data_IF_523557319343
#
_entry.id   IF_523557319343
#
_cell.length_a   1.000
_cell.length_b   1.000
_cell.length_c   1.000
_cell.angle_alpha   90.00
_cell.angle_beta   90.00
_cell.angle_gamma   90.00
#
_symmetry.space_group_name_H-M   'P 1'
#
loop_
_entity.id
_entity.type
_entity.pdbx_description
1 polymer ?
#
# COMPACT_ATOMS: atom_id res chain seq x y z
N UNK A 1 -17.09 -7.69 20.60
CA UNK A 1 -16.00 -8.05 19.22
C UNK A 1 -16.18 -6.53 19.11
N UNK A 2 -15.18 -5.67 19.60
CA UNK A 2 -14.78 -4.18 19.31
C UNK A 2 -13.29 -3.99 18.85
N UNK A 3 -12.73 -4.81 18.37
CA UNK A 3 -11.47 -4.95 18.40
C UNK A 3 -10.68 -4.55 16.77
N UNK A 4 -11.62 -5.64 16.44
CA UNK A 4 -11.50 -5.84 14.98
C UNK A 4 -11.32 -4.55 13.77
N UNK A 5 -12.56 -3.99 14.41
CA UNK A 5 -13.43 -2.55 13.59
C UNK A 5 -12.00 -1.55 13.96
N UNK A 6 -11.86 -1.46 14.87
CA UNK A 6 -10.98 -0.29 14.93
C UNK A 6 -9.20 0.03 13.58
N UNK A 7 -9.24 -1.75 13.48
CA UNK A 7 -7.64 -1.99 12.39
C UNK A 7 -8.12 -1.25 11.25
N UNK A 8 -9.15 -1.27 10.38
CA UNK A 8 -9.08 -0.99 8.90
C UNK A 8 -8.73 0.37 8.53
N UNK A 9 -8.95 1.43 8.86
CA UNK A 9 -8.28 3.15 8.81
C UNK A 9 -6.53 2.65 9.16
N UNK A 10 -6.07 2.20 10.27
CA UNK A 10 -4.91 2.21 10.36
C UNK A 10 -3.92 0.98 9.49
N UNK A 11 -5.09 0.08 8.78
CA UNK A 11 -4.41 -0.77 7.96
C UNK A 11 -4.33 0.02 6.24
N UNK A 12 -5.28 0.56 6.16
CA UNK A 12 -5.28 1.61 5.46
C UNK A 12 -4.13 2.30 4.64
N UNK A 13 -3.71 3.32 5.62
CA UNK A 13 -2.77 4.08 6.19
C UNK A 13 -1.65 2.68 5.94
N UNK A 14 -1.16 1.91 6.45
CA UNK A 14 -0.15 1.19 6.27
C UNK A 14 0.57 0.30 4.88
N UNK A 15 -1.12 0.45 4.20
CA UNK A 15 -1.18 -0.19 2.71
C UNK A 15 -0.49 0.89 1.90
N UNK A 16 -1.26 1.99 2.42
CA UNK A 16 -0.55 3.38 1.18
C UNK A 16 0.70 3.51 1.23
N UNK A 17 1.23 3.63 2.85
CA UNK A 17 2.45 3.79 3.47
C UNK A 17 3.47 2.23 2.51
N UNK A 18 3.06 1.61 2.50
CA UNK A 18 3.84 0.03 2.34
C UNK A 18 4.04 0.38 0.11
N UNK A 19 3.14 1.17 -0.38
CA UNK A 19 3.43 1.45 -1.73
C UNK A 19 4.30 2.12 -1.74
N UNK A 20 4.48 3.31 -1.01
CA UNK A 20 5.31 4.48 -1.07
C UNK A 20 7.08 3.85 -0.67
N UNK A 21 7.06 3.25 0.25
CA UNK A 21 7.72 2.57 0.83
C UNK A 21 8.82 1.60 -0.67
N UNK A 22 7.92 0.82 -0.82
CA UNK A 22 8.08 0.17 -2.09
C UNK A 22 8.72 1.08 -3.45
N UNK A 23 7.72 2.29 -3.51
CA UNK A 23 8.55 3.03 -4.28
C UNK A 23 9.48 3.63 -4.23
N UNK A 24 10.17 4.12 -3.00
CA UNK A 24 11.60 4.43 -2.89
C UNK A 24 12.55 3.51 -3.05
N UNK A 25 12.29 2.59 -2.19
CA UNK A 25 13.28 1.28 -2.69
C UNK A 25 13.41 0.95 -3.85
N UNK A 26 12.24 1.13 -4.57
CA UNK A 26 13.00 0.50 -6.32
C UNK A 26 13.09 2.19 -6.98
N UNK A 27 13.27 3.09 -6.57
CA UNK A 27 14.05 3.89 -7.18
C UNK A 27 15.62 3.74 -6.90
N UNK A 28 16.27 3.16 -6.09
CA UNK A 28 17.56 2.82 -5.76
C UNK A 28 18.30 2.34 -6.78
N UNK A 29 17.45 1.29 -7.58
CA UNK A 29 17.94 0.22 -8.68
C UNK A 29 18.64 1.07 -9.91
N UNK A 30 18.65 1.86 -9.65
CA UNK A 30 18.82 3.02 -11.17
C UNK A 30 19.87 2.02 -12.24
N UNK A 31 20.34 1.12 -11.76
CA UNK A 31 21.12 0.47 -12.72
C UNK A 31 20.24 -0.67 -13.61
N UNK A 32 18.79 -0.93 -13.06
CA UNK A 32 17.94 -1.68 -13.66
C UNK A 32 16.83 -0.95 -14.57
N UNK A 33 16.98 -0.16 -14.46
CA UNK A 33 15.81 1.40 -15.28
C UNK A 33 14.90 0.36 -15.60
N UNK A 34 14.33 -0.63 -16.36
CA UNK A 34 13.55 -1.04 -17.37
C UNK A 34 12.71 -2.29 -16.36
N UNK A 35 13.45 -2.69 -15.42
CA UNK A 35 12.50 -3.91 -14.53
C UNK A 35 11.96 -2.81 -13.21
N UNK A 36 12.73 -2.11 -13.36
CA UNK A 36 12.28 -0.72 -11.89
C UNK A 36 11.11 -0.46 -12.15
N UNK A 37 11.39 0.65 -13.66
CA UNK A 37 10.26 1.41 -14.29
C UNK A 37 9.04 0.65 -14.41
N UNK A 38 9.34 -0.65 -14.60
CA UNK A 38 7.76 -1.89 -14.49
C UNK A 38 7.19 -2.15 -13.15
N UNK A 39 7.89 -2.24 -12.36
CA UNK A 39 6.94 -2.64 -10.95
C UNK A 39 6.75 -1.26 -10.08
N UNK A 40 7.21 -0.13 -10.16
CA UNK A 40 7.26 1.19 -10.09
C UNK A 40 5.71 1.63 -11.07
N UNK A 41 5.50 1.44 -12.28
CA UNK A 41 4.21 1.27 -12.55
C UNK A 41 3.27 0.70 -12.11
N UNK A 42 3.19 -0.63 -11.70
CA UNK A 42 2.47 -1.43 -11.30
C UNK A 42 1.98 -1.11 -10.22
N UNK A 43 3.19 -0.80 -8.95
CA UNK A 43 2.85 -0.56 -7.62
C UNK A 43 1.86 1.00 -7.91
N UNK A 44 2.26 2.01 -8.62
CA UNK A 44 1.74 3.15 -8.71
C UNK A 44 0.10 2.94 -9.00
N UNK A 45 0.05 2.03 -10.58
CA UNK A 45 -1.24 1.60 -10.65
C UNK A 45 -2.20 1.33 -9.95
N UNK A 46 -1.74 0.41 -8.83
CA UNK A 46 -2.70 -0.61 -7.93
C UNK A 46 -2.88 0.64 -6.93
N UNK A 47 -2.19 1.13 -6.13
CA UNK A 47 -2.29 2.49 -5.12
C UNK A 47 -3.27 3.44 -6.08
N UNK A 48 -3.17 3.83 -7.02
CA UNK A 48 -4.64 4.58 -7.87
C UNK A 48 -5.58 3.87 -7.62
N UNK A 49 -5.55 2.25 -8.40
CA UNK A 49 -7.20 1.72 -8.17
C UNK A 49 -7.46 1.24 -6.90
N UNK A 50 -6.72 1.53 -6.21
CA UNK A 50 -6.71 0.87 -4.73
C UNK A 50 -7.39 2.26 -4.11
N UNK A 51 -7.05 3.52 -4.38
CA UNK A 51 -7.34 4.55 -3.77
C UNK A 51 -8.58 5.56 -4.20
N UNK A 52 -8.88 4.95 -5.66
CA UNK A 52 -10.16 4.99 -6.36
C UNK A 52 -10.91 4.42 -5.14
N UNK A 53 -10.98 2.50 -5.06
CA UNK A 53 -12.06 2.21 -4.82
C UNK A 53 -12.41 2.37 -3.43
N UNK A 54 -11.16 3.15 -2.64
CA UNK A 54 -11.85 4.19 -1.42
C UNK A 54 -12.31 4.76 -1.23
N UNK A 55 -11.73 5.76 -2.24
CA UNK A 55 -12.77 6.96 -2.26
C UNK A 55 -14.03 6.97 -2.39
N UNK A 56 -14.53 6.16 -3.58
CA UNK A 56 -16.01 5.33 -3.96
C UNK A 56 -16.70 5.29 -2.76
N UNK A 57 -16.14 3.95 -1.83
CA UNK A 57 -16.77 3.78 -0.58
C UNK A 57 -16.88 4.78 0.14
N UNK A 58 -15.98 5.97 0.46
CA UNK A 58 -16.48 7.17 1.24
C UNK A 58 -17.36 7.85 1.05
N UNK A 59 -17.36 7.84 -0.40
CA UNK A 59 -18.52 9.24 -1.13
C UNK A 59 -19.80 8.09 -0.93
N UNK A 60 -20.03 6.86 -0.87
CA UNK A 60 -20.98 6.30 -0.78
C UNK A 60 -21.15 6.37 0.68
N UNK A 61 -20.70 6.57 1.83
CA UNK A 61 -20.79 6.09 2.94
C UNK A 61 -20.88 7.28 3.84
N UNK A 62 -20.31 8.34 2.60
CA UNK A 62 -19.85 10.01 3.94
C UNK A 62 -20.95 10.79 2.75
N UNK A 63 -21.25 12.47 3.11
CA UNK A 63 -20.97 13.40 2.20
C UNK A 63 -20.09 13.81 1.22
N UNK A 64 -19.92 14.11 0.09
CA UNK A 64 -18.90 14.16 -0.98
C UNK A 64 -18.05 15.07 -0.27
N UNK A 65 -17.84 16.58 0.15
CA UNK A 65 -16.97 17.09 0.48
C UNK A 65 -16.58 16.27 1.39
N UNK A 66 -16.83 16.01 2.70
CA UNK A 66 -16.05 15.13 3.56
C UNK A 66 -15.39 13.98 3.10
N UNK A 67 -15.60 13.19 2.22
CA UNK A 67 -15.20 12.25 1.64
C UNK A 67 -13.80 12.53 0.46
N UNK A 68 -13.55 13.61 0.28
CA UNK A 68 -12.88 14.26 -0.82
C UNK A 68 -11.93 14.72 0.03
N UNK A 69 -12.24 15.21 1.19
CA UNK A 69 -11.41 15.89 2.48
C UNK A 69 -10.36 14.55 2.84
N UNK A 70 -11.18 13.73 3.34
CA UNK A 70 -10.16 12.07 3.83
C UNK A 70 -9.37 11.71 2.64
N UNK A 71 -9.67 11.78 1.24
CA UNK A 71 -8.96 10.75 0.60
C UNK A 71 -7.74 11.47 0.01
N UNK A 72 -7.76 13.61 0.24
CA UNK A 72 -7.03 14.33 -0.11
C UNK A 72 -5.72 14.08 0.68
N UNK A 73 -6.19 14.17 2.15
CA UNK A 73 -5.61 14.33 3.17
C UNK A 73 -5.30 13.15 4.15
N UNK A 74 -4.18 12.63 3.59
CA UNK A 74 -3.67 11.15 4.37
C UNK A 74 -3.12 11.40 6.13
N UNK A 75 -3.27 12.38 6.40
CA UNK A 75 -3.45 12.83 7.82
C UNK A 75 -4.40 13.35 8.37
N UNK A 76 -5.68 13.34 7.91
CA UNK A 76 -6.95 13.41 8.15
C UNK A 76 -7.57 13.04 9.56
N UNK A 77 -8.09 13.75 10.67
CA UNK A 77 -7.84 13.24 11.89
C UNK A 77 -8.91 12.54 11.97
N UNK A 78 -10.15 12.63 11.15
CA UNK A 78 -11.21 11.70 10.92
C UNK A 78 -11.40 10.07 10.27
N UNK A 79 -10.09 9.71 10.14
CA UNK A 79 -9.91 8.43 9.51
C UNK A 79 -9.29 7.61 10.90
N UNK A 80 -9.12 8.38 12.13
CA UNK A 80 -8.75 7.84 13.53
C UNK A 80 -10.46 7.96 14.44
N UNK A 81 -11.33 8.35 13.69
CA UNK A 81 -12.84 8.29 13.72
C UNK A 81 -13.55 6.68 13.94
N UNK A 82 -13.63 6.61 15.16
CA UNK A 82 -14.65 5.65 15.25
C UNK A 82 -16.10 5.52 14.73
N UNK A 83 -16.76 6.75 14.22
CA UNK A 83 -17.65 6.95 13.65
C UNK A 83 -17.42 6.90 12.09
N UNK A 84 -16.01 6.93 11.44
CA UNK A 84 -15.72 6.55 9.99
C UNK A 84 -15.94 5.38 10.02
N UNK A 85 -15.83 4.64 11.23
CA UNK A 85 -15.43 3.28 10.92
C UNK A 85 -16.91 2.71 11.42
N UNK A 86 -17.53 2.80 12.27
CA UNK A 86 -19.11 2.82 12.12
C UNK A 86 -20.07 2.79 11.20
N UNK A 87 -19.37 3.72 10.17
CA UNK A 87 -20.68 4.45 9.01
C UNK A 87 -19.96 3.28 8.03
N UNK A 88 -19.08 3.13 7.72
CA UNK A 88 -18.27 2.14 6.71
C UNK A 88 -19.02 0.78 7.13
N UNK A 89 -19.12 0.02 9.03
CA UNK A 89 -19.66 -1.08 9.05
C UNK A 89 -20.78 -1.16 8.23
N UNK A 90 -21.70 -0.20 8.93
CA UNK A 90 -23.13 0.26 8.86
C UNK A 90 -23.29 0.27 7.38
N UNK A 91 -22.48 0.75 6.54
CA UNK A 91 -22.98 1.03 5.36
C UNK A 91 -22.35 -0.70 3.79
N UNK A 92 -21.46 -1.06 4.68
CA UNK A 92 -21.00 -1.98 3.85
C UNK A 92 -21.52 -4.07 4.57
N UNK A 93 -22.06 -3.41 5.84
CA UNK A 93 -22.81 -4.74 6.14
C UNK A 93 -21.63 -5.71 6.59
N UNK A 94 -22.46 -7.15 5.87
CA UNK A 94 -21.45 -8.52 5.57
C UNK A 94 -20.36 -8.15 4.85
N UNK A 95 -19.99 -7.43 4.37
CA UNK A 95 -19.14 -7.32 3.22
C UNK A 95 -18.15 -6.78 3.78
N UNK A 96 -18.22 -5.91 5.36
CA UNK A 96 -17.18 -5.14 5.96
C UNK A 96 -16.12 -6.20 6.48
N UNK A 97 -16.17 -7.18 6.78
CA UNK A 97 -15.02 -8.50 7.61
C UNK A 97 -14.17 -8.76 6.56
N UNK A 98 -14.68 -8.82 5.07
CA UNK A 98 -14.60 -9.32 3.84
C UNK A 98 -13.45 -8.26 3.15
N UNK A 99 -14.17 -7.16 3.15
CA UNK A 99 -13.16 -5.84 2.98
C UNK A 99 -11.99 -6.03 3.59
N UNK A 100 -12.50 -6.41 5.16
CA UNK A 100 -10.91 -6.19 6.34
C UNK A 100 -9.83 -6.93 5.99
N UNK A 101 -10.23 -8.15 5.56
CA UNK A 101 -9.22 -9.20 5.06
C UNK A 101 -8.41 -8.92 3.85
N UNK A 102 -9.45 -8.71 2.89
CA UNK A 102 -8.88 -8.41 1.40
C UNK A 102 -7.79 -7.04 1.29
N UNK A 103 -7.79 -6.16 2.64
CA UNK A 103 -6.76 -4.84 2.77
C UNK A 103 -5.53 -5.59 3.60
N UNK A 104 -5.59 -6.40 4.64
CA UNK A 104 -4.55 -7.15 5.47
C UNK A 104 -4.01 -7.94 4.51
N UNK A 105 -4.66 -8.49 3.33
CA UNK A 105 -3.68 -9.13 2.72
C UNK A 105 -2.88 -8.13 1.61
N UNK A 106 -3.35 -7.36 1.26
CA UNK A 106 -2.33 -6.34 0.44
C UNK A 106 -1.08 -5.78 1.23
N UNK A 107 -1.74 -5.57 2.23
CA UNK A 107 -0.39 -5.30 3.27
C UNK A 107 0.61 -6.03 3.39
N UNK A 108 0.19 -7.65 3.88
CA UNK A 108 0.94 -8.70 3.70
C UNK A 108 1.59 -8.88 2.88
N UNK A 109 1.26 -8.69 1.17
CA UNK A 109 2.10 -8.56 0.06
C UNK A 109 2.77 -7.65 -0.29
N UNK A 110 2.40 -6.08 0.49
CA UNK A 110 3.52 -4.69 0.44
C UNK A 110 4.38 -5.57 1.27
N UNK A 111 4.50 -5.58 2.54
CA UNK A 111 5.78 -5.86 3.59
C UNK A 111 6.25 -7.03 2.39
N UNK A 112 6.20 -8.28 2.71
CA UNK A 112 6.92 -9.22 1.29
C UNK A 112 7.68 -8.80 0.43
N UNK A 113 6.92 -7.12 -0.73
CA UNK A 113 7.78 -7.05 -1.59
C UNK A 113 8.96 -5.95 -0.76
N UNK A 114 8.54 -5.28 0.04
CA UNK A 114 9.20 -4.38 0.72
C UNK A 114 10.84 -5.15 1.31
N UNK A 115 10.42 -6.29 1.92
CA UNK A 115 11.08 -7.19 2.62
C UNK A 115 12.58 -7.66 1.16
N UNK A 116 11.62 -8.22 0.24
CA UNK A 116 12.57 -8.38 -1.06
C UNK A 116 13.26 -7.30 -1.49
N UNK A 117 13.18 -6.04 -1.25
CA UNK A 117 13.94 -4.93 -1.35
C UNK A 117 15.02 -4.48 -0.51
N UNK A 118 14.74 -5.11 0.52
CA UNK A 118 15.35 -4.85 1.87
C UNK A 118 16.80 -4.76 1.52
N UNK A 119 16.79 -5.73 0.50
CA UNK A 119 18.28 -6.49 -0.01
C UNK A 119 19.39 -5.17 -0.48
N UNK A 120 18.57 -4.42 -0.74
CA UNK A 120 18.72 -3.08 -1.85
C UNK A 120 19.11 -1.93 -1.16
N UNK A 121 19.23 -1.58 -0.06
CA UNK A 121 19.17 -0.71 0.96
C UNK A 121 20.46 -0.20 0.66
N UNK A 122 20.32 1.49 0.67
CA UNK A 122 21.63 2.33 -0.12
C UNK A 122 22.89 1.99 0.86
N UNK A 123 23.94 0.80 -0.40
CA UNK A 123 25.61 0.54 0.37
C UNK A 123 26.01 2.04 -0.20
N UNK A 124 26.59 2.27 1.08
CA UNK A 124 27.57 3.20 0.96
C UNK A 124 28.60 3.02 0.09
N UNK A 125 28.59 3.66 -1.15
CA UNK A 125 29.05 4.01 -2.29
C UNK A 125 30.34 3.35 -2.96
N UNK A 126 31.28 2.34 -1.67
CA UNK A 126 32.53 2.16 -2.17
C UNK A 126 32.14 0.33 -2.54
N UNK A 127 31.15 -0.63 -2.46
CA UNK A 127 31.44 -2.09 -2.29
C UNK A 127 30.60 -2.43 -3.57
N UNK A 128 32.32 -3.87 -4.16
CA UNK A 128 32.03 -3.80 -5.47
C UNK A 128 30.63 -4.93 -5.94
N UNK A 129 29.81 -5.04 -5.36
CA UNK A 129 28.22 -6.20 -5.18
C UNK A 129 27.28 -5.99 -6.49
N UNK A 130 27.52 -5.21 -7.18
CA UNK A 130 26.59 -5.06 -8.23
C UNK A 130 26.02 -6.50 -9.20
N UNK A 131 27.13 -7.33 -9.29
CA UNK A 131 26.98 -8.87 -10.45
C UNK A 131 25.89 -9.20 -9.17
N UNK A 132 26.07 -9.75 -7.74
CA UNK A 132 25.77 -10.70 -7.04
C UNK A 132 24.10 -10.34 -6.64
N UNK A 133 23.94 -9.26 -6.87
CA UNK A 133 22.59 -8.16 -6.20
C UNK A 133 21.24 -8.50 -8.05
N UNK A 134 22.55 -8.67 -8.91
CA UNK A 134 21.86 -9.06 -10.47
C UNK A 134 20.99 -9.96 -10.22
N UNK A 135 21.74 -11.54 -10.43
CA UNK A 135 20.56 -12.40 -9.79
C UNK A 135 19.90 -12.85 -9.06
N UNK A 136 20.24 -11.98 -7.67
CA UNK A 136 19.19 -12.08 -6.74
C UNK A 136 17.42 -11.43 -6.86
N UNK A 137 17.77 -10.19 -7.92
CA UNK A 137 16.88 -9.73 -8.20
C UNK A 137 15.98 -10.49 -9.66
N UNK A 138 16.87 -11.27 -10.33
CA UNK A 138 16.27 -11.57 -11.82
C UNK A 138 15.37 -12.81 -10.73
N UNK A 139 15.79 -13.60 -9.74
CA UNK A 139 15.18 -14.72 -8.76
C UNK A 139 14.09 -14.06 -8.22
N UNK A 140 14.33 -13.28 -7.68
CA UNK A 140 13.36 -13.08 -6.51
C UNK A 140 11.77 -12.53 -7.41
N UNK A 141 12.20 -11.98 -8.62
CA UNK A 141 10.96 -11.25 -9.93
C UNK A 141 10.77 -12.59 -11.01
N UNK A 142 11.07 -13.60 -10.86
CA UNK A 142 11.33 -14.40 -12.02
C UNK A 142 9.46 -14.49 -12.02
N UNK A 143 8.80 -14.64 -12.61
CA UNK A 143 7.42 -15.27 -12.83
C UNK A 143 7.10 -16.71 -12.78
N UNK A 144 6.80 -17.18 -11.95
CA UNK A 144 5.69 -18.17 -12.38
C UNK A 144 4.99 -17.76 -13.03
#
# INVERSE_FOLDING_TARGET
>A
MAEVALAIVPIFFSTVRGFMIVKEKVQLLRHYRKEVEWLRTRVDVQARCFKGEVHYMCIDALDTHTAQSLITDDAHAYWKSQDLEATLETHMGDLYPQFGRAIEEVKGALAQIEAKLAVFAPLDATSPLLKATKDKFRLAFKKE
#
